data_IF_878110249522
#
_entry.id   IF_878110249522
#
_cell.length_a   1.000
_cell.length_b   1.000
_cell.length_c   1.000
_cell.angle_alpha   90.00
_cell.angle_beta   90.00
_cell.angle_gamma   90.00
#
_symmetry.space_group_name_H-M   'P 1'
#
loop_
_entity.id
_entity.type
_entity.pdbx_description
1 polymer ?
#
# COMPACT_ATOMS: atom_id res chain seq x y z
N UNK A 1 -5.72 -11.74 -5.60
CA UNK A 1 -6.59 -10.44 -5.93
C UNK A 1 -5.47 -8.84 -5.91
N UNK A 2 -4.24 -8.73 -4.85
CA UNK A 2 -3.21 -7.86 -5.12
C UNK A 2 -2.86 -7.28 -6.77
N UNK A 3 -2.34 -8.36 -7.34
CA UNK A 3 -2.09 -8.38 -9.05
C UNK A 3 -2.84 -8.08 -9.74
N UNK A 4 -4.43 -8.29 -9.72
CA UNK A 4 -5.49 -7.20 -10.07
C UNK A 4 -5.79 -6.26 -10.34
N UNK A 5 -5.30 -5.59 -8.97
CA UNK A 5 -5.51 -4.14 -8.04
C UNK A 5 -4.71 -3.47 -8.93
N UNK A 6 -3.47 -3.98 -9.12
CA UNK A 6 -1.97 -3.55 -9.75
C UNK A 6 -1.99 -3.11 -11.25
N UNK A 7 -2.64 -4.27 -11.99
CA UNK A 7 -2.64 -3.91 -13.16
C UNK A 7 -3.71 -3.23 -13.40
N UNK A 8 -5.07 -2.56 -12.45
CA UNK A 8 -5.94 -1.95 -13.09
C UNK A 8 -5.02 -0.67 -12.87
N UNK A 9 -4.77 -0.38 -11.72
CA UNK A 9 -3.99 1.16 -11.33
C UNK A 9 -2.81 1.21 -12.88
N UNK A 10 -2.37 0.14 -12.76
CA UNK A 10 -1.03 0.65 -14.09
C UNK A 10 -2.11 1.00 -15.17
N UNK A 11 -3.15 0.29 -15.71
CA UNK A 11 -4.16 0.40 -16.99
C UNK A 11 -4.43 2.15 -16.70
N UNK A 12 -5.11 2.51 -15.82
CA UNK A 12 -5.60 3.85 -15.49
C UNK A 12 -3.73 4.79 -15.73
N UNK A 13 -2.82 4.31 -16.27
CA UNK A 13 -1.77 5.70 -15.99
C UNK A 13 -1.21 5.86 -14.77
N UNK A 14 -1.59 4.81 -13.82
CA UNK A 14 -0.91 4.95 -12.07
C UNK A 14 0.76 4.02 -12.03
N UNK A 15 1.78 5.19 -12.00
CA UNK A 15 2.96 4.57 -11.18
C UNK A 15 2.53 3.59 -10.16
N UNK A 16 2.81 2.18 -10.09
CA UNK A 16 2.58 1.40 -9.42
C UNK A 16 3.65 0.51 -8.39
N UNK A 17 3.26 0.36 -7.25
CA UNK A 17 4.92 -0.19 -6.68
C UNK A 17 3.74 -1.19 -5.63
N UNK A 18 4.61 -2.64 -6.24
CA UNK A 18 4.10 -3.84 -5.14
C UNK A 18 4.88 -4.10 -3.90
N UNK A 19 4.32 -4.12 -2.50
CA UNK A 19 4.72 -4.55 -1.66
C UNK A 19 4.56 -6.29 -1.41
N UNK A 20 5.44 -6.86 -0.98
CA UNK A 20 5.05 -8.55 -1.14
C UNK A 20 6.33 -9.01 -0.40
N UNK A 21 5.89 -10.44 0.38
CA UNK A 21 6.72 -11.32 0.99
C UNK A 21 7.16 -12.45 0.34
N UNK A 22 5.72 -12.94 -0.53
CA UNK A 22 5.89 -14.33 -1.25
C UNK A 22 6.99 -14.50 -2.07
N UNK A 23 8.12 -15.28 -1.98
CA UNK A 23 9.08 -15.39 -3.66
C UNK A 23 8.43 -15.47 -4.03
N UNK A 24 7.34 -15.98 -4.35
CA UNK A 24 6.85 -16.59 -5.31
C UNK A 24 5.70 -15.52 -6.32
N UNK A 25 5.14 -14.74 -5.57
CA UNK A 25 4.29 -13.44 -5.70
C UNK A 25 5.44 -12.33 -5.89
N UNK A 26 6.22 -11.86 -5.12
CA UNK A 26 7.43 -11.34 -5.83
C UNK A 26 8.11 -11.44 -7.14
N UNK A 27 8.34 -12.98 -7.92
CA UNK A 27 8.92 -12.99 -9.05
C UNK A 27 7.90 -12.78 -10.19
N UNK A 28 6.36 -13.40 -10.05
CA UNK A 28 5.42 -12.91 -10.77
C UNK A 28 5.12 -11.67 -10.78
N UNK A 29 5.49 -10.52 -9.81
CA UNK A 29 5.19 -8.94 -9.99
C UNK A 29 6.00 -8.18 -11.05
N UNK A 30 7.54 -9.11 -10.45
CA UNK A 30 8.39 -8.29 -11.62
C UNK A 30 8.31 -8.69 -13.05
N UNK A 31 8.19 -10.06 -12.84
CA UNK A 31 7.91 -10.26 -14.15
C UNK A 31 6.58 -9.71 -15.42
N UNK A 32 5.80 -9.23 -14.60
CA UNK A 32 4.83 -8.28 -14.89
C UNK A 32 5.07 -6.89 -14.69
N UNK A 33 6.34 -6.76 -15.03
CA UNK A 33 6.68 -5.23 -15.41
C UNK A 33 6.61 -4.29 -14.17
N UNK A 34 6.27 -4.38 -12.88
CA UNK A 34 6.21 -3.59 -11.66
C UNK A 34 6.82 -3.35 -11.19
N UNK A 35 7.63 -1.98 -10.53
CA UNK A 35 8.39 -1.80 -9.12
C UNK A 35 7.66 -2.97 -8.29
N UNK A 36 8.52 -3.39 -7.24
CA UNK A 36 8.38 -4.42 -6.62
C UNK A 36 9.52 -4.22 -5.15
N UNK A 37 8.83 -4.01 -3.61
CA UNK A 37 9.51 -3.98 -2.91
C UNK A 37 9.43 -5.58 -1.93
N UNK A 38 10.57 -6.36 -1.96
CA UNK A 38 10.44 -7.58 -1.10
C UNK A 38 10.14 -7.08 0.38
N UNK A 39 9.58 -7.68 0.89
CA UNK A 39 9.55 -7.24 2.68
C UNK A 39 10.42 -7.83 3.54
N UNK A 40 11.03 -8.63 2.85
CA UNK A 40 11.87 -9.61 3.45
C UNK A 40 13.29 -9.07 3.66
N UNK A 41 13.74 -8.24 2.50
CA UNK A 41 14.86 -7.42 2.38
C UNK A 41 14.86 -6.18 3.01
N UNK A 42 13.47 -5.55 3.13
CA UNK A 42 13.35 -4.19 2.96
C UNK A 42 11.86 -4.06 3.85
N UNK A 43 12.40 -2.84 4.95
CA UNK A 43 10.94 -1.82 5.39
C UNK A 43 10.01 -1.29 4.02
N UNK A 44 8.93 -1.50 3.99
CA UNK A 44 7.85 -1.60 3.23
C UNK A 44 7.64 0.17 2.84
N UNK A 45 7.64 0.69 4.06
CA UNK A 45 7.34 2.04 4.82
C UNK A 45 8.85 3.06 4.12
N UNK A 46 9.75 2.79 4.42
CA UNK A 46 10.68 3.40 4.10
C UNK A 46 11.25 3.35 2.53
N UNK A 47 10.87 1.88 1.81
CA UNK A 47 11.36 2.03 0.59
C UNK A 47 10.57 2.82 -0.12
N UNK A 48 8.94 2.93 0.29
CA UNK A 48 8.35 3.16 -0.41
C UNK A 48 8.78 5.64 -0.03
N UNK A 49 8.63 5.56 1.05
CA UNK A 49 9.65 7.05 1.07
C UNK A 49 10.68 7.12 -0.18
N UNK A 50 11.53 6.50 0.28
CA UNK A 50 12.99 6.10 -0.80
C UNK A 50 12.60 6.22 -2.16
N UNK A 51 11.48 5.50 -2.40
CA UNK A 51 11.00 5.78 -3.92
C UNK A 51 10.12 6.75 -4.79
N UNK A 52 9.56 7.49 -3.57
CA UNK A 52 8.70 8.89 -3.96
C UNK A 52 9.57 9.89 -3.49
N UNK A 53 10.60 10.04 -3.25
CA UNK A 53 11.35 11.30 -2.72
C UNK A 53 11.18 11.97 -0.95
N UNK A 54 10.33 10.80 -0.07
CA UNK A 54 10.31 11.55 0.88
C UNK A 54 8.56 12.11 1.19
N UNK A 55 8.19 11.93 0.08
CA UNK A 55 6.79 12.50 -0.34
C UNK A 55 5.35 11.50 -0.03
N UNK A 56 5.68 10.06 -0.49
CA UNK A 56 4.94 9.14 -0.03
C UNK A 56 3.91 8.44 -1.08
N UNK A 57 3.03 7.52 -1.42
CA UNK A 57 2.08 6.84 -2.02
C UNK A 57 0.84 8.48 -2.03
N UNK A 58 -0.09 8.25 -3.02
CA UNK A 58 -1.06 9.01 -3.16
C UNK A 58 -1.91 8.27 -2.39
N UNK A 59 -2.42 6.72 -3.20
CA UNK A 59 -3.03 5.56 -2.80
C UNK A 59 -2.18 4.81 -2.30
N UNK A 60 -3.15 4.19 -1.42
CA UNK A 60 -2.48 2.65 -0.99
C UNK A 60 -3.86 1.48 -0.90
N UNK A 61 -3.39 0.60 -1.81
CA UNK A 61 -4.63 -0.33 -1.74
C UNK A 61 -4.00 -1.27 -0.77
N UNK A 62 -4.49 -1.71 0.29
CA UNK A 62 -4.39 -3.22 1.51
C UNK A 62 -5.34 -4.36 0.85
N UNK A 63 -4.54 -5.11 -0.08
CA UNK A 63 -4.83 -6.51 -0.17
C UNK A 63 -4.82 -7.18 0.59
N UNK A 64 -4.74 -7.12 1.51
CA UNK A 64 -4.18 -8.38 2.86
C UNK A 64 -5.25 -7.82 4.03
N UNK A 65 -5.63 -8.79 4.50
CA UNK A 65 -7.15 -8.86 5.59
C UNK A 65 -5.62 -8.82 7.22
N UNK A 66 -4.88 -7.85 7.60
CA UNK A 66 -3.69 -7.94 8.67
C UNK A 66 -4.17 -6.44 9.29
N UNK A 67 -3.93 -6.42 10.11
CA UNK A 67 -3.59 -5.42 11.34
C UNK A 67 -1.79 -4.39 10.97
N UNK A 68 -0.81 -5.64 10.63
CA UNK A 68 0.25 -4.98 10.17
C UNK A 68 -0.02 -4.37 8.93
N UNK A 69 -0.76 -4.78 7.90
CA UNK A 69 -0.87 -3.97 6.69
C UNK A 69 -1.45 -3.25 6.71
N UNK A 70 -2.61 -2.94 7.50
CA UNK A 70 -2.88 -1.05 7.55
C UNK A 70 -2.66 -0.65 7.91
N UNK A 71 -1.77 -0.94 9.31
CA UNK A 71 -0.89 0.03 10.02
C UNK A 71 0.24 0.51 9.09
N UNK A 72 1.23 -0.09 7.92
CA UNK A 72 2.17 -0.09 7.02
C UNK A 72 1.53 0.65 5.70
N UNK A 73 0.20 0.56 5.35
CA UNK A 73 -0.37 1.26 4.45
C UNK A 73 -0.65 2.85 5.09
N UNK A 74 -1.26 3.20 6.20
CA UNK A 74 -1.16 4.43 6.90
C UNK A 74 0.13 5.48 6.35
N UNK A 75 1.14 4.42 7.00
CA UNK A 75 2.22 5.57 7.14
C UNK A 75 3.35 5.34 5.29
N UNK A 76 2.81 4.57 4.50
CA UNK A 76 3.12 4.65 3.32
C UNK A 76 1.93 6.17 2.54
N UNK A 77 1.24 6.45 2.97
CA UNK A 77 0.41 7.65 2.17
C UNK A 77 1.06 9.06 2.61
N UNK A 78 1.47 9.53 1.45
CA UNK A 78 1.60 11.31 1.58
C UNK A 78 0.57 12.05 2.58
N UNK A 79 1.72 13.25 2.73
CA UNK A 79 0.97 13.42 3.88
C UNK A 79 -0.14 14.29 4.16
N UNK A 80 -0.79 14.72 3.29
CA UNK A 80 -2.13 14.94 2.65
C UNK A 80 -2.88 14.57 1.47
N UNK A 81 -3.97 14.46 1.32
CA UNK A 81 -4.91 14.15 0.43
C UNK A 81 -4.74 12.56 0.19
N UNK A 82 -4.19 12.01 0.97
CA UNK A 82 -3.62 10.28 0.62
C UNK A 82 -5.32 9.90 0.53
N UNK A 83 -5.07 8.47 0.11
CA UNK A 83 -6.33 7.81 -0.27
C UNK A 83 -5.77 6.14 -0.18
N UNK A 84 -6.67 5.36 1.00
CA UNK A 84 -6.38 4.09 1.69
C UNK A 84 -7.59 3.47 1.44
N UNK A 85 -7.48 2.32 0.57
CA UNK A 85 -8.76 1.01 -0.04
C UNK A 85 -8.64 0.34 0.86
N UNK A 86 -9.37 -0.57 1.63
CA UNK A 86 -9.06 -1.88 2.20
C UNK A 86 -9.75 -2.49 1.57
N UNK A 87 -9.23 -3.36 1.52
CA UNK A 87 -9.90 -4.34 0.17
C UNK A 87 -9.72 -5.66 0.53
N UNK A 88 -9.41 -6.27 1.34
CA UNK A 88 -9.49 -7.66 1.35
C UNK A 88 -10.30 -7.43 3.27
N UNK A 89 -11.31 -8.34 3.54
CA UNK A 89 -11.33 -8.83 5.00
C UNK A 89 -10.31 -9.68 5.85
N UNK A 90 -10.44 -10.25 6.69
CA UNK A 90 -9.28 -10.89 7.62
C UNK A 90 -10.12 -11.51 8.69
N UNK A 91 -9.49 -12.51 9.28
CA UNK A 91 -10.19 -13.47 10.95
C UNK A 91 -8.61 -13.58 11.32
N UNK A 92 -8.19 -13.48 12.98
CA UNK A 92 -9.53 -12.61 13.07
C UNK A 92 -9.44 -10.85 12.18
N UNK A 93 -10.54 -10.02 12.36
CA UNK A 93 -10.93 -9.30 12.61
C UNK A 93 -9.32 -7.95 12.53
N UNK A 94 -9.30 -7.34 11.15
CA UNK A 94 -7.99 -6.86 11.59
C UNK A 94 -8.22 -5.36 12.14
N UNK A 95 -7.26 -4.93 12.77
CA UNK A 95 -7.65 -3.61 13.09
C UNK A 95 -7.18 -2.27 12.18
N UNK A 96 -7.86 -1.09 12.12
CA UNK A 96 -7.04 0.18 11.23
C UNK A 96 -7.26 0.96 12.67
N UNK A 97 -6.25 1.93 13.26
CA UNK A 97 -6.18 2.48 13.90
C UNK A 97 -5.42 4.04 13.51
N UNK A 98 -6.68 5.05 13.57
CA UNK A 98 -6.59 6.06 12.90
C UNK A 98 -7.11 7.07 14.49
N UNK A 99 -6.56 8.16 14.25
CA UNK A 99 -6.75 9.30 15.07
C UNK A 99 -8.04 10.49 13.84
N UNK A 100 -9.09 10.95 14.54
CA UNK A 100 -9.82 11.38 13.85
C UNK A 100 -9.43 13.07 13.13
N UNK A 101 -8.17 13.25 13.84
CA UNK A 101 -7.63 14.43 13.89
C UNK A 101 -6.93 14.30 12.30
N UNK A 102 -6.22 13.24 12.71
CA UNK A 102 -4.97 12.84 11.30
C UNK A 102 -5.81 12.66 9.97
N UNK A 103 -7.51 12.32 10.02
CA UNK A 103 -7.99 12.72 8.79
C UNK A 103 -8.40 14.14 8.78
N UNK A 104 -8.73 14.58 9.56
CA UNK A 104 -9.40 16.06 9.21
C UNK A 104 -8.40 16.90 8.61
N UNK A 105 -7.01 16.94 9.43
CA UNK A 105 -6.17 17.69 9.08
C UNK A 105 -5.66 17.71 8.05
N UNK A 106 -5.26 15.94 7.87
CA UNK A 106 -4.22 15.36 6.06
C UNK A 106 -5.37 15.40 5.14
N UNK A 107 -6.48 15.78 5.27
CA UNK A 107 -7.52 15.32 4.22
C UNK A 107 -7.25 14.03 3.69
N UNK A 108 -7.64 12.82 4.61
CA UNK A 108 -7.49 11.54 4.27
C UNK A 108 -8.48 11.32 3.58
N UNK A 109 -8.80 10.28 2.45
CA UNK A 109 -9.61 9.16 2.35
C UNK A 109 -9.71 7.47 3.01
N UNK A 110 -10.55 7.52 3.74
CA UNK A 110 -10.59 5.60 4.10
C UNK A 110 -11.66 5.10 3.14
N UNK A 111 -11.69 4.18 2.26
CA UNK A 111 -12.50 3.20 1.44
C UNK A 111 -12.56 1.85 1.43
#
# INVERSE_FOLDING_TARGET
MGLINAQTAKAYGCRVIVSEMIPKKIETAKAMGFEVIDCNESDPVEKVKELTEGIGADAVIVAVGATSANSQGLEMLKQNDGRMLLFAAGYPVPELKVDSNMLHYRKMELI
#
